data_IF_398399770039
#
_entry.id   IF_398399770039
#
_cell.length_a   1.000
_cell.length_b   1.000
_cell.length_c   1.000
_cell.angle_alpha   90.00
_cell.angle_beta   90.00
_cell.angle_gamma   90.00
#
_symmetry.space_group_name_H-M   'P 1'
#
loop_
_entity.id
_entity.type
_entity.pdbx_description
1 polymer ?
#
# COMPACT_ATOMS: atom_id res chain seq x y z
N UNK A 1 -17.31 18.19 -12.91
CA UNK A 1 -17.30 16.93 -12.34
C UNK A 1 -19.00 16.99 -11.79
N UNK A 2 -19.42 18.17 -11.06
CA UNK A 2 -20.66 17.75 -10.47
C UNK A 2 -21.97 17.09 -11.29
N UNK A 3 -22.48 16.76 -12.34
CA UNK A 3 -23.62 15.95 -13.17
C UNK A 3 -23.35 14.51 -12.81
N UNK A 4 -22.18 14.32 -12.68
CA UNK A 4 -22.40 12.70 -12.78
C UNK A 4 -22.73 12.16 -11.59
N UNK A 5 -22.03 13.02 -10.48
CA UNK A 5 -22.36 12.40 -9.86
C UNK A 5 -23.67 12.72 -9.03
N UNK A 6 -24.24 13.42 -9.23
CA UNK A 6 -25.77 13.78 -9.01
C UNK A 6 -26.59 12.58 -9.72
N UNK A 7 -26.15 12.50 -11.38
CA UNK A 7 -26.82 11.51 -11.66
C UNK A 7 -26.49 9.82 -10.97
N UNK A 8 -25.37 9.51 -10.78
CA UNK A 8 -24.82 8.67 -9.71
C UNK A 8 -26.16 8.57 -8.42
N UNK A 9 -26.24 9.53 -7.90
CA UNK A 9 -26.97 9.32 -6.55
C UNK A 9 -28.45 9.00 -6.75
N UNK A 10 -28.99 9.67 -7.79
CA UNK A 10 -30.36 9.81 -8.11
C UNK A 10 -30.66 8.19 -9.03
N UNK A 11 -29.54 7.72 -9.36
CA UNK A 11 -30.71 6.53 -10.48
C UNK A 11 -29.81 5.65 -9.96
N UNK A 12 -28.80 5.53 -9.40
CA UNK A 12 -27.88 3.97 -8.84
C UNK A 12 -28.25 4.38 -6.78
N UNK A 13 -27.67 5.21 -6.07
CA UNK A 13 -28.11 5.27 -4.67
C UNK A 13 -29.63 5.26 -4.13
N UNK A 14 -30.09 5.87 -5.09
CA UNK A 14 -31.66 5.81 -4.48
C UNK A 14 -32.51 4.63 -4.46
N UNK A 15 -32.39 4.39 -5.51
CA UNK A 15 -32.51 3.11 -6.33
C UNK A 15 -32.90 1.65 -5.06
N UNK A 16 -31.87 1.12 -4.37
CA UNK A 16 -31.57 0.18 -3.45
C UNK A 16 -30.59 0.73 -2.53
N UNK A 17 -31.03 -0.01 -1.19
CA UNK A 17 -30.30 -0.13 0.06
C UNK A 17 -29.48 -1.54 -0.53
N UNK A 18 -28.20 -1.60 -0.27
CA UNK A 18 -27.30 -2.20 -0.23
C UNK A 18 -26.83 -2.85 1.03
N UNK A 19 -26.41 -3.67 1.38
CA UNK A 19 -25.78 -4.83 3.03
C UNK A 19 -24.36 -4.62 3.41
N UNK A 20 -23.59 -5.03 1.91
CA UNK A 20 -22.51 -4.96 1.57
C UNK A 20 -21.52 -4.62 1.11
N UNK A 21 -20.30 -4.50 0.85
CA UNK A 21 -19.51 -3.05 -0.09
C UNK A 21 -19.47 -3.80 -1.30
N UNK A 22 -19.40 -5.08 -1.51
CA UNK A 22 -19.26 -6.09 -2.68
C UNK A 22 -20.60 -5.77 -3.09
N UNK A 23 -21.56 -5.93 -2.53
CA UNK A 23 -23.37 -6.01 -2.88
C UNK A 23 -22.71 -4.75 -3.97
N UNK A 24 -22.67 -3.48 -3.29
CA UNK A 24 -22.71 -1.87 -3.75
C UNK A 24 -21.25 -1.67 -4.98
N UNK A 25 -20.25 -2.85 -4.98
CA UNK A 25 -19.55 -2.68 -5.55
C UNK A 25 -19.80 -3.15 -7.40
N UNK A 26 -20.51 -4.48 -7.09
CA UNK A 26 -21.20 -5.43 -8.54
C UNK A 26 -21.55 -4.38 -9.27
N UNK A 27 -22.94 -4.18 -8.44
CA UNK A 27 -24.14 -3.52 -8.61
C UNK A 27 -23.77 -2.12 -9.56
N UNK A 28 -22.92 -1.61 -8.84
CA UNK A 28 -22.25 -0.11 -9.39
C UNK A 28 -21.46 -0.30 -10.61
N UNK A 29 -21.01 -1.61 -10.33
CA UNK A 29 -19.95 -2.24 -12.01
C UNK A 29 -20.83 -1.92 -13.10
N UNK A 30 -22.00 -2.92 -12.44
CA UNK A 30 -23.12 -3.14 -13.89
C UNK A 30 -23.92 -1.39 -14.12
N UNK A 31 -24.00 -0.59 -13.15
CA UNK A 31 -24.97 0.33 -13.64
C UNK A 31 -23.72 1.34 -14.07
N UNK A 32 -22.48 1.36 -14.22
CA UNK A 32 -21.52 2.33 -14.90
C UNK A 32 -21.35 1.82 -16.41
N UNK A 33 -21.41 -0.15 -16.38
CA UNK A 33 -21.47 -0.39 -18.17
C UNK A 33 -22.82 -0.10 -18.21
N UNK A 34 -23.57 -0.20 -18.24
CA UNK A 34 -24.78 0.28 -18.52
C UNK A 34 -24.91 1.68 -18.80
N UNK A 35 -24.75 2.66 -17.91
CA UNK A 35 -24.52 4.33 -18.20
C UNK A 35 -23.30 4.26 -19.30
N UNK A 36 -22.65 4.25 -19.55
CA UNK A 36 -21.09 4.29 -20.40
C UNK A 36 -21.75 3.95 -21.99
N UNK A 37 -22.58 2.98 -21.96
CA UNK A 37 -23.27 2.75 -23.46
C UNK A 37 -24.51 3.14 -24.11
N UNK A 38 -25.43 3.50 -22.46
CA UNK A 38 -26.62 4.17 -22.92
C UNK A 38 -25.95 5.61 -23.83
N UNK A 39 -27.12 6.14 -24.95
CA UNK A 39 -27.04 7.10 -25.32
C UNK A 39 -27.84 8.62 -24.32
N UNK A 40 -27.04 9.14 -24.04
CA UNK A 40 -27.54 10.45 -23.11
C UNK A 40 -27.76 11.82 -24.18
N UNK A 41 -29.09 11.88 -23.85
CA UNK A 41 -29.47 12.92 -24.80
C UNK A 41 -29.01 14.52 -25.01
N UNK A 42 -28.03 14.95 -23.85
CA UNK A 42 -27.34 15.65 -24.28
C UNK A 42 -26.28 15.70 -24.55
N UNK A 43 -25.67 14.71 -25.02
CA UNK A 43 -24.57 14.15 -25.72
C UNK A 43 -24.78 13.58 -26.83
N UNK A 44 -26.30 13.23 -27.39
CA UNK A 44 -27.18 12.68 -28.83
C UNK A 44 -26.01 11.27 -29.01
N UNK A 45 -24.50 11.02 -27.86
CA UNK A 45 -24.24 9.90 -28.21
C UNK A 45 -23.57 9.04 -26.87
N UNK A 46 -23.44 7.93 -26.49
CA UNK A 46 -22.92 7.06 -25.15
C UNK A 46 -21.69 7.69 -25.02
N UNK A 47 -21.37 8.22 -23.40
CA UNK A 47 -20.32 8.59 -23.20
C UNK A 47 -19.17 7.95 -23.52
N UNK A 48 -19.39 6.44 -24.03
CA UNK A 48 -17.88 5.52 -24.32
C UNK A 48 -17.50 5.77 -25.80
N UNK A 49 -18.73 5.92 -26.52
CA UNK A 49 -18.64 6.91 -28.37
C UNK A 49 -17.58 7.70 -27.90
N UNK A 50 -17.94 8.68 -26.83
CA UNK A 50 -17.57 10.04 -26.88
C UNK A 50 -16.01 9.90 -26.90
N UNK A 51 -15.67 9.01 -25.67
CA UNK A 51 -14.34 8.88 -25.19
C UNK A 51 -14.12 7.96 -26.04
N UNK A 52 -14.06 7.70 -27.27
CA UNK A 52 -13.20 6.63 -28.08
C UNK A 52 -13.21 7.54 -29.25
N UNK A 53 -14.13 8.66 -29.44
CA UNK A 53 -13.92 9.88 -30.41
C UNK A 53 -12.93 10.61 -30.53
N UNK A 54 -12.15 10.52 -28.79
CA UNK A 54 -11.16 11.67 -28.90
C UNK A 54 -9.92 11.04 -28.96
N UNK A 55 -8.69 11.86 -29.63
CA UNK A 55 -7.70 11.35 -29.55
C UNK A 55 -6.90 10.97 -28.13
N UNK A 56 -6.46 9.99 -27.72
CA UNK A 56 -5.86 9.52 -27.00
C UNK A 56 -4.54 10.02 -26.21
N UNK A 57 -4.70 11.48 -24.86
CA UNK A 57 -3.46 11.76 -24.40
C UNK A 57 -2.85 10.99 -23.51
N UNK A 58 -3.34 10.04 -23.31
CA UNK A 58 -2.75 8.72 -22.19
C UNK A 58 -1.47 8.71 -23.16
N UNK A 59 -0.15 8.51 -22.11
CA UNK A 59 0.95 8.22 -22.45
C UNK A 59 1.03 6.75 -21.72
N UNK A 60 1.70 5.66 -23.16
CA UNK A 60 1.81 4.29 -22.92
C UNK A 60 2.73 4.27 -21.18
N UNK A 61 2.60 3.32 -20.31
CA UNK A 61 3.49 3.38 -19.07
C UNK A 61 4.52 1.81 -20.00
N UNK A 62 5.35 2.34 -19.97
CA UNK A 62 6.99 1.59 -20.67
C UNK A 62 6.25 -0.21 -19.74
N UNK A 63 6.70 -1.17 -20.56
CA UNK A 63 6.63 -2.33 -20.16
C UNK A 63 7.46 -3.07 -18.84
N UNK A 64 8.68 -2.50 -19.02
CA UNK A 64 9.89 -2.22 -18.12
C UNK A 64 9.57 -1.42 -16.49
N UNK A 65 8.58 -1.06 -16.48
CA UNK A 65 7.87 -0.32 -15.48
C UNK A 65 7.28 -1.05 -14.27
N UNK A 66 8.00 -0.80 -13.14
CA UNK A 66 7.07 -1.52 -11.85
C UNK A 66 6.12 -0.86 -11.52
N UNK A 67 4.58 -0.97 -11.85
CA UNK A 67 3.41 -0.24 -11.28
C UNK A 67 3.26 0.46 -10.33
N UNK A 68 3.55 -1.23 -9.77
CA UNK A 68 3.13 -1.36 -7.98
C UNK A 68 3.80 -0.19 -7.47
N UNK A 69 5.88 -0.03 -8.06
CA UNK A 69 6.66 0.88 -7.04
C UNK A 69 5.46 2.67 -6.89
N UNK A 70 4.90 2.75 -7.72
CA UNK A 70 4.31 4.11 -7.99
C UNK A 70 3.11 3.97 -7.15
N UNK A 71 2.79 3.69 -6.61
CA UNK A 71 1.55 3.51 -5.90
C UNK A 71 1.84 2.78 -4.16
N UNK A 72 3.48 2.94 -3.84
CA UNK A 72 3.93 2.77 -2.68
C UNK A 72 3.57 4.20 -1.67
N UNK A 73 3.27 3.42 -0.38
CA UNK A 73 3.44 5.01 0.72
C UNK A 73 5.18 5.28 1.47
N UNK A 74 4.96 6.12 1.55
CA UNK A 74 6.31 6.61 2.40
C UNK A 74 6.38 7.09 4.05
N UNK A 75 6.48 6.15 4.32
CA UNK A 75 6.31 6.65 6.08
C UNK A 75 8.15 6.38 6.92
N UNK A 76 8.01 7.51 7.82
CA UNK A 76 9.31 7.46 8.53
C UNK A 76 8.94 6.03 9.80
N UNK A 77 9.65 5.43 10.62
CA UNK A 77 9.38 4.61 11.40
C UNK A 77 10.80 4.53 12.15
N UNK A 78 10.83 4.41 13.23
CA UNK A 78 11.91 4.03 14.56
C UNK A 78 12.20 2.74 14.55
N UNK A 79 13.46 2.71 14.49
CA UNK A 79 14.51 1.30 14.66
C UNK A 79 14.48 1.08 16.24
N UNK A 80 13.86 -0.39 16.06
CA UNK A 80 13.87 -0.65 17.86
C UNK A 80 15.63 -1.28 17.80
N UNK A 81 15.70 -1.56 19.29
CA UNK A 81 17.04 -2.07 19.88
C UNK A 81 17.13 -3.81 19.18
N UNK A 82 16.63 -4.29 18.94
CA UNK A 82 16.44 -5.72 18.14
C UNK A 82 16.36 -5.53 16.58
N UNK A 83 16.85 -4.36 15.68
CA UNK A 83 17.08 -3.66 14.67
C UNK A 83 15.32 -3.98 13.53
N UNK A 84 14.64 -3.94 14.59
CA UNK A 84 13.28 -4.05 14.07
C UNK A 84 11.98 -2.58 13.99
N UNK A 85 11.56 -3.07 12.73
CA UNK A 85 10.70 -1.73 13.08
C UNK A 85 8.82 -2.37 13.33
N UNK A 86 7.86 -1.38 13.09
CA UNK A 86 6.85 -1.72 13.63
C UNK A 86 6.16 -1.17 12.66
N UNK A 87 5.00 -1.52 11.78
CA UNK A 87 4.29 -0.87 11.05
C UNK A 87 2.96 -1.80 10.78
N UNK A 88 1.93 -1.18 11.44
CA UNK A 88 0.28 -1.84 11.22
C UNK A 88 -0.24 -3.27 12.10
N UNK A 89 0.59 -2.69 13.50
CA UNK A 89 1.20 -4.50 14.12
C UNK A 89 1.75 -5.35 13.62
N UNK A 90 2.34 -5.61 12.55
CA UNK A 90 3.26 -5.90 12.07
C UNK A 90 4.72 -5.90 12.21
N UNK A 91 5.75 -6.59 12.33
CA UNK A 91 6.71 -6.28 12.75
C UNK A 91 7.55 -6.61 11.90
N UNK A 92 8.59 -6.07 11.15
CA UNK A 92 9.61 -6.28 10.26
C UNK A 92 11.31 -6.06 11.13
N UNK A 93 12.06 -6.83 10.08
CA UNK A 93 13.44 -6.96 10.12
C UNK A 93 14.37 -5.74 8.75
N UNK A 94 14.88 -4.79 9.52
CA UNK A 94 15.69 -3.85 9.10
C UNK A 94 17.39 -4.04 8.94
N UNK A 95 18.11 -5.06 9.00
CA UNK A 95 19.39 -5.52 8.96
C UNK A 95 20.01 -3.98 8.20
N UNK A 96 21.29 -3.63 8.74
CA UNK A 96 22.20 -2.78 8.66
C UNK A 96 21.76 -1.41 8.71
N UNK A 97 20.42 -1.24 9.74
CA UNK A 97 19.98 0.02 10.05
C UNK A 97 20.27 0.21 11.60
N UNK A 98 21.02 1.76 11.75
CA UNK A 98 21.18 2.09 13.55
C UNK A 98 20.10 1.87 14.55
N UNK A 99 20.16 0.77 15.36
CA UNK A 99 18.90 0.80 15.96
C UNK A 99 19.14 2.32 16.91
N UNK A 100 17.94 2.50 17.53
CA UNK A 100 17.49 4.03 17.89
C UNK A 100 16.99 5.16 16.85
N UNK A 101 17.66 5.04 15.64
CA UNK A 101 17.64 5.74 14.82
C UNK A 101 15.71 5.50 14.06
N UNK A 102 16.10 6.51 12.72
CA UNK A 102 14.65 6.79 12.03
C UNK A 102 14.95 5.99 10.27
N UNK A 103 14.53 4.73 10.45
CA UNK A 103 14.54 4.54 8.68
C UNK A 103 13.23 4.89 7.71
N UNK A 104 12.97 5.23 6.48
CA UNK A 104 11.96 5.10 5.79
C UNK A 104 12.13 4.08 5.17
N UNK A 105 10.67 3.97 5.26
CA UNK A 105 9.68 2.63 4.67
C UNK A 105 8.62 3.06 3.32
N UNK A 106 8.59 2.07 2.50
CA UNK A 106 7.70 1.97 1.53
C UNK A 106 7.09 0.86 1.27
N UNK A 107 5.58 0.77 1.45
CA UNK A 107 4.87 -0.11 1.48
C UNK A 107 3.58 -0.03 0.57
N UNK A 108 2.62 -0.80 0.32
CA UNK A 108 1.46 -0.88 -0.58
C UNK A 108 0.59 -0.77 0.85
N UNK A 109 -0.51 0.32 0.72
CA UNK A 109 -0.92 0.09 1.63
C UNK A 109 -2.45 -0.31 2.04
N UNK A 110 -2.73 -1.30 0.69
CA UNK A 110 -3.66 -2.94 1.22
C UNK A 110 -2.84 -3.73 0.77
N UNK A 111 -1.13 -3.50 0.94
CA UNK A 111 -0.84 -5.39 1.21
C UNK A 111 0.80 -4.62 1.98
N UNK A 112 0.80 -5.55 3.15
CA UNK A 112 2.16 -5.43 4.18
C UNK A 112 3.02 -6.07 3.77
N UNK A 113 3.16 -7.58 2.56
CA UNK A 113 3.47 -8.74 2.33
C UNK A 113 5.02 -8.70 2.31
N UNK A 114 5.64 -6.75 1.18
CA UNK A 114 6.85 -6.68 0.57
C UNK A 114 6.55 -4.94 1.32
N UNK A 115 7.72 -5.13 2.15
CA UNK A 115 8.28 -3.77 2.76
C UNK A 115 9.66 -3.54 2.20
N UNK A 116 9.86 -1.98 1.42
CA UNK A 116 11.31 -1.73 1.11
C UNK A 116 11.77 -0.99 2.56
N UNK A 117 13.12 -0.65 2.50
CA UNK A 117 13.42 0.51 3.66
C UNK A 117 14.69 0.98 3.01
N UNK A 118 15.19 2.40 3.30
CA UNK A 118 16.25 2.67 2.85
C UNK A 118 16.05 3.11 1.70
N UNK A 119 17.54 4.03 0.86
CA UNK A 119 16.99 4.78 -0.13
C UNK A 119 17.14 3.39 -1.33
N UNK A 120 17.54 2.50 -0.61
CA UNK A 120 18.31 1.57 -1.65
C UNK A 120 16.80 0.37 -2.26
N UNK A 121 16.40 1.06 -1.57
CA UNK A 121 14.79 0.05 -1.05
C UNK A 121 15.18 -1.45 -1.17
N UNK A 122 15.67 -1.75 0.31
CA UNK A 122 16.16 -3.49 0.77
C UNK A 122 14.74 -4.03 1.19
N UNK A 123 14.21 -5.01 0.67
CA UNK A 123 13.14 -5.82 1.29
C UNK A 123 13.44 -5.72 2.88
N UNK A 124 12.61 -5.57 3.31
CA UNK A 124 12.50 -5.66 5.20
C UNK A 124 11.59 -7.36 5.09
N UNK A 125 11.93 -7.91 6.11
CA UNK A 125 11.81 -9.43 6.06
C UNK A 125 10.64 -9.54 7.42
N UNK A 126 9.62 -10.38 7.06
CA UNK A 126 8.74 -10.45 8.75
C UNK A 126 9.44 -11.13 9.77
N UNK A 127 9.48 -10.21 10.59
CA UNK A 127 10.08 -11.05 11.68
C UNK A 127 8.89 -12.22 12.62
N UNK A 128 10.00 -13.18 12.93
CA UNK A 128 9.52 -14.13 13.51
C UNK A 128 9.39 -13.83 15.11
N UNK A 129 8.41 -14.03 15.51
CA UNK A 129 7.71 -13.73 17.04
C UNK A 129 8.57 -14.47 18.12
N UNK A 130 8.93 -15.84 17.66
CA UNK A 130 9.59 -16.57 18.41
C UNK A 130 11.10 -16.94 18.21
N UNK A 131 11.32 -16.72 16.89
CA UNK A 131 12.80 -17.19 17.02
C UNK A 131 13.22 -15.31 18.21
N UNK A 132 12.45 -14.11 17.27
CA UNK A 132 12.95 -13.14 18.20
C UNK A 132 12.72 -12.59 19.81
N UNK A 133 11.87 -13.63 19.98
CA UNK A 133 11.87 -13.91 21.62
C UNK A 133 13.09 -14.45 22.66
N UNK A 134 13.65 -16.00 21.83
CA UNK A 134 14.38 -16.26 22.01
C UNK A 134 15.97 -15.91 21.72
N UNK A 135 15.88 -15.03 20.91
CA UNK A 135 17.13 -14.30 20.34
C UNK A 135 18.54 -14.14 21.33
N UNK A 136 17.86 -13.89 22.74
CA UNK A 136 18.90 -13.84 24.13
C UNK A 136 19.25 -15.41 24.06
N UNK A 137 18.44 -16.16 23.95
CA UNK A 137 19.27 -17.99 24.46
C UNK A 137 19.94 -17.91 23.63
N UNK A 138 20.45 -17.37 21.98
CA UNK A 138 21.36 -17.76 21.63
C UNK A 138 22.78 -16.97 22.00
N UNK A 139 24.02 -17.69 22.28
CA UNK A 139 25.36 -17.70 22.61
C UNK A 139 25.78 -16.86 22.10
N UNK A 140 25.97 -16.23 20.51
CA UNK A 140 26.37 -15.39 19.56
C UNK A 140 25.68 -13.70 19.70
N UNK A 141 24.69 -13.57 20.63
CA UNK A 141 24.15 -12.09 21.44
C UNK A 141 24.39 -11.87 22.59
N UNK A 142 25.32 -12.50 23.75
CA UNK A 142 25.80 -12.39 24.55
C UNK A 142 27.25 -11.36 24.27
N UNK A 143 26.79 -10.12 24.98
CA UNK A 143 27.59 -8.89 25.31
C UNK A 143 28.80 -9.65 25.93
N UNK A 144 30.18 -9.75 25.20
CA UNK A 144 31.62 -9.54 26.09
C UNK A 144 31.63 -8.31 26.93
N UNK A 145 30.99 -8.77 28.11
CA UNK A 145 31.82 -7.92 28.80
C UNK A 145 33.10 -7.62 29.08
N UNK A 146 33.42 -6.73 28.16
CA UNK A 146 34.70 -6.52 28.58
C UNK A 146 35.07 -6.45 30.03
N UNK A 147 35.33 -6.95 31.26
CA UNK A 147 36.11 -6.43 32.43
C UNK A 147 37.48 -5.48 32.15
N UNK A 148 36.55 -4.21 32.45
CA UNK A 148 37.91 -3.22 33.27
C UNK A 148 38.08 -4.03 34.60
N UNK A 149 39.45 -4.24 34.33
CA UNK A 149 40.59 -4.40 35.69
C UNK A 149 41.45 -2.99 35.78
N UNK A 150 39.92 -2.69 36.98
CA UNK A 150 41.12 -1.48 37.34
C UNK A 150 42.28 -2.11 38.55
N UNK A 151 43.55 -1.47 38.20
CA UNK A 151 45.16 -1.86 38.75
C UNK A 151 44.81 -0.84 40.25
N UNK A 152 45.13 -1.33 41.11
CA UNK A 152 45.81 -0.59 42.30
C UNK A 152 46.92 -1.53 43.01
#
# INVERSE_FOLDING_TARGET
MERFFRTVRDQFLAKQRYKTFDEINTAFTLYLNDYHRRIHSTLECSPMQKRLGVESVCQMVPEVADIESLFRLKRRCRVYNDGTIRLRKQAFEVPGCLPGGRVTIYYMPWDLSRIYYGDDLKLAKPVDLIANAHRFDNANFAHTKEKDNDTE
#
